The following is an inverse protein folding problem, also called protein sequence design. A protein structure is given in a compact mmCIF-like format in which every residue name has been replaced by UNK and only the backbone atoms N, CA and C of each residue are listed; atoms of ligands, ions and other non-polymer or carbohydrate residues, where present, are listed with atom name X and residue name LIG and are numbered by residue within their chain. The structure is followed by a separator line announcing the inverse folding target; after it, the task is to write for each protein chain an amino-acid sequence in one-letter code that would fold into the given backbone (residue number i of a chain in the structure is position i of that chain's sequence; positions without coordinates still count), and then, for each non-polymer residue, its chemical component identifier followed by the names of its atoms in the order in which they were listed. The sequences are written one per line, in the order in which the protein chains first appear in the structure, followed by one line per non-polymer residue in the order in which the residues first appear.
data_IF_078066060830
#
_entry.id   IF_078066060830
#
_cell.length_a   1.000
_cell.length_b   1.000
_cell.length_c   1.000
_cell.angle_alpha   90.00
_cell.angle_beta   90.00
_cell.angle_gamma   90.00
#
_symmetry.space_group_name_H-M   'P 1'
#
loop_
_entity.id
_entity.type
_entity.pdbx_description
1 polymer ?
#
# COMPACT_ATOMS: atom_id res chain seq x y z
N UNK A 1 49.36 30.77 -32.50
CA UNK A 1 50.28 31.99 -32.22
C UNK A 1 49.72 33.30 -31.12
N UNK A 2 48.87 32.88 -30.25
CA UNK A 2 48.80 34.23 -29.21
C UNK A 2 49.04 33.54 -27.68
N UNK A 3 49.42 34.31 -27.07
CA UNK A 3 49.98 33.45 -25.67
C UNK A 3 49.06 33.17 -24.57
N UNK A 4 49.64 32.48 -23.33
CA UNK A 4 48.88 32.50 -22.31
C UNK A 4 49.77 33.25 -20.96
N UNK A 5 48.47 33.53 -20.26
CA UNK A 5 48.64 33.71 -18.45
C UNK A 5 47.37 33.70 -18.07
N UNK A 6 47.97 34.14 -16.58
CA UNK A 6 47.87 33.10 -15.57
C UNK A 6 46.98 32.22 -14.43
N UNK A 7 47.12 31.47 -14.12
CA UNK A 7 46.59 30.86 -13.04
C UNK A 7 46.81 31.62 -11.65
N UNK A 8 45.83 31.89 -10.89
CA UNK A 8 45.89 32.57 -9.73
C UNK A 8 45.39 30.99 -8.43
N UNK A 9 46.49 31.04 -7.34
CA UNK A 9 45.92 30.30 -6.59
C UNK A 9 45.74 31.11 -5.47
N UNK A 10 44.37 31.14 -5.14
CA UNK A 10 43.66 31.66 -3.59
C UNK A 10 44.21 30.81 -2.40
N UNK A 11 45.01 31.42 -1.41
CA UNK A 11 45.45 31.03 -0.55
C UNK A 11 44.04 31.51 0.48
N UNK A 12 43.76 30.16 1.29
CA UNK A 12 42.42 30.47 2.25
C UNK A 12 43.41 30.41 3.63
N UNK A 13 42.95 31.59 4.37
CA UNK A 13 43.55 31.50 5.59
C UNK A 13 42.45 30.65 6.94
N UNK A 14 43.25 30.05 7.57
CA UNK A 14 42.60 29.38 8.58
C UNK A 14 42.24 29.96 9.44
N UNK A 15 41.50 31.08 10.14
CA UNK A 15 41.27 31.88 11.04
C UNK A 15 40.56 31.14 12.25
N UNK A 16 41.10 30.46 13.71
CA UNK A 16 40.04 29.86 14.15
C UNK A 16 39.69 30.89 15.27
N UNK A 17 38.31 31.12 15.13
CA UNK A 17 37.53 31.95 16.12
C UNK A 17 37.34 30.57 17.17
N UNK A 18 37.83 30.77 18.51
CA UNK A 18 37.16 30.16 19.71
C UNK A 18 36.29 30.92 19.81
N UNK A 19 35.04 30.43 19.66
CA UNK A 19 33.65 30.78 20.41
C UNK A 19 33.13 29.74 21.74
N UNK A 20 33.99 30.29 22.84
CA UNK A 20 33.19 29.94 24.16
C UNK A 20 31.43 30.20 24.59
N UNK A 21 31.11 28.43 23.88
CA UNK A 21 29.53 28.67 24.78
C UNK A 21 29.50 28.38 25.81
N UNK A 22 28.89 28.68 26.93
CA UNK A 22 28.22 28.42 28.04
C UNK A 22 27.32 28.18 28.08
N UNK A 23 27.24 26.71 28.68
CA UNK A 23 26.33 25.49 28.55
C UNK A 23 25.06 25.78 29.03
N UNK A 24 23.95 26.42 28.30
CA UNK A 24 22.65 26.17 29.23
C UNK A 24 21.81 25.11 29.32
N UNK A 25 21.63 24.23 30.32
CA UNK A 25 21.18 22.79 29.90
C UNK A 25 19.54 22.93 29.01
N UNK A 26 20.08 22.24 27.89
CA UNK A 26 18.94 21.77 26.95
C UNK A 26 17.59 21.21 27.89
N UNK A 27 16.57 22.23 28.22
CA UNK A 27 15.24 21.75 29.09
C UNK A 27 15.07 21.02 27.61
N UNK A 28 14.74 19.46 27.56
CA UNK A 28 14.09 18.77 26.78
C UNK A 28 12.42 19.01 26.81
N UNK A 29 12.00 19.42 25.33
CA UNK A 29 10.79 19.62 25.80
C UNK A 29 9.57 18.19 25.97
N UNK A 30 8.35 18.88 26.85
CA UNK A 30 7.97 17.48 27.02
C UNK A 30 8.13 16.61 26.32
N UNK A 31 8.20 15.30 26.40
CA UNK A 31 7.71 14.28 25.84
C UNK A 31 6.20 14.00 25.63
N UNK A 32 6.00 13.74 24.42
CA UNK A 32 4.48 13.17 23.88
C UNK A 32 4.40 11.77 24.67
N UNK A 33 3.66 12.19 25.90
CA UNK A 33 3.17 10.75 27.05
C UNK A 33 1.89 10.19 26.14
N UNK A 34 2.03 9.45 24.71
CA UNK A 34 0.67 8.73 24.57
C UNK A 34 -0.45 8.46 25.46
N UNK A 35 -1.12 9.41 25.82
CA UNK A 35 -2.55 8.60 27.21
C UNK A 35 -3.16 7.54 26.09
N UNK A 36 -3.34 6.57 25.42
CA UNK A 36 -3.43 5.86 25.15
C UNK A 36 -3.17 4.72 26.33
N UNK A 37 -4.63 4.95 27.34
CA UNK A 37 -4.82 3.37 28.24
C UNK A 37 -4.88 2.04 27.59
N UNK A 38 -4.02 1.59 27.13
CA UNK A 38 -4.56 0.25 26.51
C UNK A 38 -5.76 -0.85 27.15
N UNK A 39 -6.76 -0.90 26.63
CA UNK A 39 -7.75 -1.46 27.32
C UNK A 39 -7.42 -2.55 27.76
N UNK A 40 -7.38 -2.97 29.41
CA UNK A 40 -6.72 -4.06 30.08
C UNK A 40 -8.51 -5.03 29.58
N UNK A 41 -8.60 -5.49 28.55
CA UNK A 41 -9.88 -6.12 27.97
C UNK A 41 -9.74 -6.70 27.03
N UNK A 42 -9.33 -8.15 26.33
CA UNK A 42 -9.37 -8.57 25.07
C UNK A 42 -11.31 -8.37 24.30
N UNK A 43 -11.08 -6.94 23.78
CA UNK A 43 -12.41 -6.64 22.99
C UNK A 43 -12.85 -7.87 22.19
N UNK A 44 -13.94 -8.64 22.28
CA UNK A 44 -14.75 -8.94 21.14
C UNK A 44 -13.85 -9.04 19.88
N UNK A 45 -13.30 -9.85 19.53
CA UNK A 45 -12.18 -9.44 18.04
C UNK A 45 -13.88 -9.37 16.79
N UNK A 46 -13.51 -8.29 16.26
CA UNK A 46 -14.60 -8.00 15.49
C UNK A 46 -14.70 -8.98 14.54
N UNK A 47 -16.27 -8.62 14.85
CA UNK A 47 -17.06 -9.86 13.97
C UNK A 47 -16.65 -10.13 12.59
N UNK A 48 -17.09 -11.61 12.00
CA UNK A 48 -17.02 -11.21 10.34
C UNK A 48 -17.06 -10.42 9.66
N UNK A 49 -16.28 -9.82 8.21
CA UNK A 49 -16.32 -9.05 7.77
C UNK A 49 -17.99 -9.22 7.07
N UNK A 50 -19.14 -8.07 6.58
CA UNK A 50 -20.56 -8.64 6.27
C UNK A 50 -20.64 -7.39 5.49
N UNK A 51 -21.29 -7.13 4.37
CA UNK A 51 -22.31 -6.61 3.56
C UNK A 51 -23.24 -5.88 4.68
N UNK A 52 -23.60 -4.13 4.47
CA UNK A 52 -24.45 -3.66 5.36
C UNK A 52 -25.76 -4.29 4.47
N UNK A 53 -26.93 -3.71 5.38
CA UNK A 53 -28.11 -4.05 5.14
C UNK A 53 -28.48 -4.09 3.69
N UNK A 54 -28.02 -2.79 3.42
CA UNK A 54 -28.53 -2.17 2.13
C UNK A 54 -27.64 -2.87 0.80
N UNK A 55 -27.10 -3.82 1.15
CA UNK A 55 -26.29 -4.68 0.15
C UNK A 55 -25.11 -4.04 -0.32
N UNK A 56 -24.04 -3.37 0.22
CA UNK A 56 -22.56 -2.56 0.26
C UNK A 56 -22.01 -2.65 0.90
N UNK A 57 -20.57 -2.68 0.48
CA UNK A 57 -19.37 -3.07 1.26
C UNK A 57 -18.58 -2.12 1.11
N UNK A 58 -18.36 -0.91 1.92
CA UNK A 58 -17.00 0.42 1.41
C UNK A 58 -15.61 -0.01 2.30
N UNK A 59 -14.76 0.11 1.28
CA UNK A 59 -13.17 0.04 1.78
C UNK A 59 -13.08 1.30 1.44
N UNK A 60 -11.98 1.69 2.58
CA UNK A 60 -11.26 3.15 2.08
C UNK A 60 -9.96 2.71 2.43
N UNK A 61 -8.85 2.87 0.82
CA UNK A 61 -7.35 2.22 0.59
C UNK A 61 -6.18 3.58 1.16
N UNK A 62 -5.34 3.41 2.37
CA UNK A 62 -4.65 4.55 2.19
C UNK A 62 -3.17 3.63 2.24
N UNK A 63 -2.08 4.49 1.79
CA UNK A 63 -0.85 3.98 1.04
C UNK A 63 0.19 4.64 0.98
N UNK A 64 1.40 4.59 0.75
CA UNK A 64 2.56 5.54 1.20
C UNK A 64 2.39 6.40 2.05
N UNK A 65 2.15 6.44 3.03
CA UNK A 65 2.23 7.14 4.44
C UNK A 65 3.45 7.77 4.77
N UNK A 66 4.38 7.00 4.77
CA UNK A 66 5.52 7.23 4.98
C UNK A 66 6.06 7.47 6.12
N UNK A 67 5.76 7.07 7.78
CA UNK A 67 6.03 7.58 8.99
C UNK A 67 6.96 7.33 9.41
N UNK A 68 7.75 8.94 10.15
CA UNK A 68 9.10 8.51 10.43
C UNK A 68 10.38 8.72 9.83
N UNK A 69 10.18 9.30 8.49
CA UNK A 69 11.03 10.32 7.99
C UNK A 69 11.57 11.55 8.46
N UNK A 70 12.70 11.27 8.17
CA UNK A 70 13.74 12.36 9.40
C UNK A 70 13.18 12.32 10.64
N UNK A 71 13.03 11.21 11.38
CA UNK A 71 13.03 10.91 12.51
C UNK A 71 13.80 11.84 13.65
N UNK A 72 15.08 12.15 13.14
CA UNK A 72 15.72 13.03 14.38
C UNK A 72 15.90 14.48 14.45
N UNK A 73 14.72 15.39 13.41
CA UNK A 73 14.42 16.80 13.57
C UNK A 73 13.06 16.70 13.07
N UNK A 74 12.76 18.02 13.93
CA UNK A 74 11.51 18.42 14.27
C UNK A 74 10.51 18.20 12.42
N UNK A 75 11.14 18.63 12.02
CA UNK A 75 10.72 18.06 10.22
C UNK A 75 9.44 16.82 9.89
N UNK A 76 10.18 16.11 10.47
CA UNK A 76 9.26 14.42 10.31
C UNK A 76 8.40 14.32 10.72
N UNK A 77 8.27 14.33 12.29
CA UNK A 77 6.93 14.51 12.50
C UNK A 77 5.81 15.70 12.72
N UNK A 78 6.43 16.35 12.17
CA UNK A 78 5.50 17.64 11.64
C UNK A 78 5.06 17.22 10.14
N UNK A 79 5.14 16.18 9.60
CA UNK A 79 5.09 15.22 8.56
C UNK A 79 3.85 14.34 9.09
N UNK A 80 4.36 13.80 9.92
CA UNK A 80 3.25 12.58 10.46
C UNK A 80 2.11 12.89 10.90
N UNK A 81 2.27 13.98 11.86
CA UNK A 81 1.31 14.77 12.04
C UNK A 81 -0.10 15.37 10.84
N UNK A 82 0.71 15.54 9.74
CA UNK A 82 0.24 15.99 8.87
C UNK A 82 -0.65 14.98 8.12
N UNK A 83 -0.17 13.46 8.04
CA UNK A 83 -0.73 12.76 7.42
C UNK A 83 -1.63 11.66 8.42
N UNK A 84 -1.62 12.01 9.48
CA UNK A 84 -2.94 12.11 10.23
C UNK A 84 -4.00 12.68 10.03
N UNK A 85 -4.03 14.13 9.85
CA UNK A 85 -4.69 14.95 9.51
C UNK A 85 -5.58 14.68 8.42
N UNK A 86 -4.60 14.64 6.99
CA UNK A 86 -5.04 13.38 5.63
C UNK A 86 -6.24 12.50 6.16
N UNK A 87 -6.14 11.68 7.39
CA UNK A 87 -6.37 10.36 7.37
C UNK A 87 -7.77 10.40 7.86
N UNK A 88 -7.74 11.45 9.02
CA UNK A 88 -8.52 11.97 9.66
C UNK A 88 -9.78 12.75 8.60
N UNK A 89 -9.12 13.49 8.06
CA UNK A 89 -9.94 14.14 6.74
C UNK A 89 -10.93 13.07 5.84
N UNK A 90 -9.86 12.13 5.10
CA UNK A 90 -10.83 11.48 4.23
C UNK A 90 -11.63 10.46 5.54
N UNK A 91 -11.22 9.93 6.22
CA UNK A 91 -12.62 8.98 7.48
C UNK A 91 -13.87 9.83 7.49
N UNK A 92 -13.47 11.02 7.75
CA UNK A 92 -14.64 12.47 8.19
C UNK A 92 -15.64 12.37 7.37
N UNK A 93 -15.36 12.27 5.95
CA UNK A 93 -15.59 12.59 4.59
C UNK A 93 -16.24 11.27 3.99
N UNK A 94 -16.21 10.24 4.60
CA UNK A 94 -16.71 9.33 3.94
C UNK A 94 -17.75 8.48 5.67
N UNK A 95 -19.10 8.39 4.92
CA UNK A 95 -20.31 8.61 5.76
C UNK A 95 -19.88 7.05 6.48
N UNK A 96 -19.84 6.07 5.32
CA UNK A 96 -19.77 4.52 5.56
C UNK A 96 -18.68 3.91 5.34
N UNK A 97 -17.49 3.07 6.51
CA UNK A 97 -16.61 2.48 6.03
C UNK A 97 -16.83 1.20 6.88
N UNK A 98 -16.68 0.14 6.16
CA UNK A 98 -16.87 -1.50 6.46
C UNK A 98 -15.21 -2.04 7.06
N UNK A 99 -14.41 -1.70 6.23
CA UNK A 99 -12.44 -1.52 6.03
C UNK A 99 -12.01 -0.56 5.90
N UNK A 100 -10.76 -0.49 6.40
CA UNK A 100 -9.55 0.39 6.12
C UNK A 100 -8.67 -0.71 5.21
N UNK A 101 -7.97 -0.66 4.43
CA UNK A 101 -6.97 -0.91 4.18
C UNK A 101 -5.45 0.28 4.32
N UNK A 102 -4.85 -0.59 4.63
CA UNK A 102 -2.96 0.38 4.60
C UNK A 102 -2.26 -0.49 4.13
N UNK A 103 -2.30 -0.41 2.44
CA UNK A 103 -1.37 -0.68 0.72
C UNK A 103 -0.26 -0.66 1.34
N UNK A 104 0.49 -1.03 2.06
CA UNK A 104 2.10 -0.45 2.28
C UNK A 104 2.92 0.94 2.22
N UNK A 105 4.01 0.67 2.58
CA UNK A 105 4.99 1.87 2.58
C UNK A 105 4.31 2.62 4.02
N UNK A 106 4.38 1.82 5.19
CA UNK A 106 3.52 2.45 6.21
C UNK A 106 4.32 3.59 7.03
N UNK A 107 5.39 2.95 7.34
CA UNK A 107 6.84 3.39 7.71
C UNK A 107 8.04 3.51 6.91
N UNK A 108 8.53 4.54 6.92
CA UNK A 108 10.14 4.95 5.82
C UNK A 108 11.31 4.23 7.32
N UNK A 109 11.04 2.76 6.71
CA UNK A 109 11.53 1.98 7.97
C UNK A 109 13.32 2.30 8.07
N UNK A 110 14.16 2.98 6.86
CA UNK A 110 15.53 3.51 6.94
C UNK A 110 15.70 5.00 7.44
N UNK A 111 15.09 5.45 7.76
CA UNK A 111 14.88 6.48 9.04
C UNK A 111 14.05 6.57 9.75
N UNK A 112 14.04 5.56 10.94
CA UNK A 112 13.71 5.14 12.17
C UNK A 112 14.99 4.57 13.07
N UNK A 113 14.26 4.58 14.03
CA UNK A 113 15.49 3.64 14.79
C UNK A 113 15.16 2.48 15.50
N UNK A 114 15.89 1.33 15.24
CA UNK A 114 15.30 -0.14 15.75
C UNK A 114 14.60 -0.32 17.22
N UNK A 115 14.66 0.63 18.09
CA UNK A 115 14.00 0.66 20.01
C UNK A 115 12.79 1.34 19.47
N UNK A 116 12.61 1.53 18.24
CA UNK A 116 10.72 2.38 18.39
C UNK A 116 10.23 2.42 16.67
N UNK A 117 11.07 2.12 16.13
CA UNK A 117 10.63 2.41 14.62
C UNK A 117 9.00 1.83 14.85
N UNK A 118 8.48 0.54 15.27
CA UNK A 118 6.90 -0.07 15.25
C UNK A 118 6.06 1.20 16.11
N UNK A 119 6.14 2.06 16.50
CA UNK A 119 5.54 3.13 17.73
C UNK A 119 4.91 3.96 16.13
N UNK A 120 5.06 4.33 15.31
CA UNK A 120 4.42 4.81 14.29
C UNK A 120 3.39 3.63 13.91
N UNK A 121 3.09 2.82 13.62
CA UNK A 121 1.41 2.28 13.78
C UNK A 121 0.88 2.97 14.27
N UNK A 122 0.85 3.04 15.82
CA UNK A 122 0.01 3.75 16.66
C UNK A 122 -0.51 4.66 16.44
N UNK A 123 0.30 5.70 15.74
CA UNK A 123 0.08 7.21 15.25
C UNK A 123 -1.10 6.37 14.12
N UNK A 124 -0.53 5.70 12.79
CA UNK A 124 -1.39 5.88 11.65
C UNK A 124 -2.65 5.04 11.89
N UNK A 125 -2.97 3.97 13.17
CA UNK A 125 -4.07 3.61 13.33
C UNK A 125 -4.99 4.32 14.45
N UNK A 126 -4.30 5.29 15.13
CA UNK A 126 -5.00 6.19 15.75
C UNK A 126 -6.49 6.92 15.81
N UNK A 127 -6.43 7.35 14.24
CA UNK A 127 -7.59 8.40 13.46
C UNK A 127 -8.82 6.53 12.98
N UNK A 128 -8.67 5.40 12.86
CA UNK A 128 -9.79 4.11 13.01
C UNK A 128 -9.96 3.92 14.40
N UNK A 129 -8.81 3.48 15.37
CA UNK A 129 -9.33 3.57 16.65
C UNK A 129 -10.50 4.50 17.37
N UNK A 130 -10.14 5.71 17.43
CA UNK A 130 -10.93 6.61 17.70
C UNK A 130 -12.60 6.43 17.03
N UNK A 131 -12.43 6.22 15.96
CA UNK A 131 -13.70 5.84 14.94
C UNK A 131 -14.43 4.38 15.21
N UNK A 132 -13.67 3.54 16.04
CA UNK A 132 -14.24 2.14 16.57
C UNK A 132 -13.90 1.44 14.42
N UNK A 133 -13.10 1.83 13.73
CA UNK A 133 -13.09 1.29 12.52
C UNK A 133 -12.00 -0.01 12.70
N UNK A 134 -12.31 -1.17 12.01
CA UNK A 134 -11.54 -2.31 11.31
C UNK A 134 -10.42 -1.98 10.21
N UNK A 135 -9.28 -2.27 10.35
CA UNK A 135 -8.18 -2.34 9.09
C UNK A 135 -7.85 -3.57 8.89
N UNK A 136 -6.92 -3.48 7.69
CA UNK A 136 -6.22 -4.82 7.38
C UNK A 136 -5.30 -3.91 6.35
N UNK A 137 -4.03 -4.76 6.59
CA UNK A 137 -2.49 -3.97 6.26
C UNK A 137 -1.62 -5.03 5.12
N UNK A 138 -1.11 -4.50 3.90
CA UNK A 138 -0.27 -5.00 3.22
C UNK A 138 1.13 -4.49 3.69
N UNK A 139 2.15 -4.59 3.36
CA UNK A 139 3.54 -4.17 3.30
C UNK A 139 4.19 -3.98 2.09
N UNK A 140 5.20 -2.65 2.29
CA UNK A 140 6.00 -2.37 1.27
C UNK A 140 7.59 -2.30 1.57
N UNK A 141 8.47 -2.07 0.94
CA UNK A 141 9.65 -1.98 0.42
C UNK A 141 10.22 -1.22 1.64
N UNK A 142 9.42 0.04 2.07
CA UNK A 142 9.83 0.82 3.48
C UNK A 142 9.71 0.17 4.78
N UNK A 143 8.95 -0.69 4.63
CA UNK A 143 8.62 -1.44 5.71
C UNK A 143 9.27 -2.41 6.58
N UNK A 144 10.31 -2.77 5.37
CA UNK A 144 11.38 -3.77 5.38
C UNK A 144 12.80 -2.86 5.50
N UNK A 145 13.41 -2.99 6.46
CA UNK A 145 14.45 -2.25 6.20
C UNK A 145 15.42 -2.83 7.82
N UNK A 146 16.86 -2.49 8.42
CA UNK A 146 17.64 -2.46 8.66
C UNK A 146 17.10 -2.38 10.43
N UNK A 147 16.44 -1.31 10.95
CA UNK A 147 15.51 -0.91 11.42
C UNK A 147 14.19 -1.51 12.46
N UNK A 148 13.30 -1.92 11.27
CA UNK A 148 12.17 -2.27 11.09
C UNK A 148 11.81 -3.49 10.12
N UNK A 149 10.99 -4.44 10.99
CA UNK A 149 10.77 -5.75 9.92
C UNK A 149 8.87 -5.50 10.09
N UNK A 150 8.59 -6.39 9.02
CA UNK A 150 6.85 -6.20 8.64
C UNK A 150 6.55 -7.20 9.51
N UNK A 151 7.26 -8.81 10.26
CA UNK A 151 6.86 -9.26 11.21
C UNK A 151 6.90 -8.58 12.32
N UNK A 152 7.58 -7.34 12.68
CA UNK A 152 7.75 -6.35 13.80
C UNK A 152 6.18 -5.36 14.02
N UNK A 153 6.36 -5.08 12.77
CA UNK A 153 4.63 -4.31 12.55
C UNK A 153 3.42 -5.21 12.63
N UNK A 154 3.30 -6.35 11.78
CA UNK A 154 2.21 -7.51 12.28
C UNK A 154 2.24 -7.36 13.99
N UNK A 155 2.69 -7.35 14.50
CA UNK A 155 3.31 -7.93 15.92
C UNK A 155 2.53 -6.27 16.68
N UNK A 156 2.76 -5.59 16.32
CA UNK A 156 2.23 -3.99 16.07
C UNK A 156 1.04 -3.77 16.29
N UNK A 157 0.41 -4.22 15.19
CA UNK A 157 -1.02 -4.04 14.52
C UNK A 157 -1.40 -5.29 15.79
N UNK A 158 -1.39 -6.13 15.65
CA UNK A 158 -2.18 -7.31 16.61
C UNK A 158 -2.17 -7.26 18.27
N UNK A 159 -1.82 -5.68 18.23
CA UNK A 159 -1.79 -4.99 20.04
C UNK A 159 -3.30 -4.61 19.88
N UNK A 160 -3.89 -4.52 18.48
CA UNK A 160 -5.09 -4.00 18.70
C UNK A 160 -6.23 -4.44 18.29
N UNK A 161 -7.38 -5.04 19.11
CA UNK A 161 -8.47 -5.76 18.55
C UNK A 161 -9.25 -5.73 17.43
N UNK A 162 -9.08 -4.45 16.67
CA UNK A 162 -9.18 -3.97 15.42
C UNK A 162 -8.68 -4.42 14.06
N UNK A 163 -7.52 -4.75 14.47
CA UNK A 163 -6.50 -5.33 13.39
C UNK A 163 -6.70 -6.71 12.36
N UNK A 164 -7.22 -6.65 11.54
CA UNK A 164 -7.23 -8.16 10.37
C UNK A 164 -6.18 -8.33 9.79
N UNK A 165 -5.29 -7.67 9.98
CA UNK A 165 -3.85 -8.40 9.45
C UNK A 165 -3.58 -9.72 10.09
N UNK A 166 -2.88 -10.47 9.08
CA UNK A 166 -2.88 -12.21 9.47
C UNK A 166 -1.32 -12.74 8.39
N UNK A 167 -0.76 -13.63 9.37
CA UNK A 167 -0.26 -14.32 8.10
C UNK A 167 -0.21 -15.71 7.79
N UNK A 168 -0.75 -15.94 6.91
CA UNK A 168 -1.68 -17.31 6.46
C UNK A 168 -0.34 -18.00 5.52
N UNK A 169 0.72 -17.37 5.13
CA UNK A 169 1.74 -18.14 4.51
C UNK A 169 3.08 -17.74 5.94
N UNK A 170 3.23 -19.06 6.20
CA UNK A 170 4.41 -18.58 7.36
C UNK A 170 5.74 -19.37 6.86
N UNK A 171 6.53 -18.81 5.84
CA UNK A 171 7.59 -18.28 5.43
C UNK A 171 8.45 -17.39 5.61
N UNK A 172 9.33 -17.13 5.66
CA UNK A 172 10.16 -15.90 5.98
C UNK A 172 10.72 -15.44 4.97
N UNK A 173 10.64 -16.41 4.02
CA UNK A 173 10.92 -15.85 2.26
C UNK A 173 9.55 -15.29 1.36
N UNK A 174 8.88 -15.67 2.15
CA UNK A 174 7.38 -15.24 1.08
C UNK A 174 6.83 -14.33 1.56
N UNK A 175 7.30 -13.43 2.83
CA UNK A 175 6.94 -12.02 2.90
C UNK A 175 5.53 -12.37 3.75
N UNK A 176 5.16 -11.33 5.30
CA UNK A 176 4.48 -11.67 6.35
C UNK A 176 2.85 -11.44 6.16
N UNK A 177 2.46 -10.13 5.23
CA UNK A 177 1.20 -9.94 5.12
C UNK A 177 0.15 -11.07 3.47
N UNK A 178 1.13 -11.74 3.72
CA UNK A 178 -0.07 -12.48 2.73
C UNK A 178 -1.21 -13.62 3.59
N UNK A 179 -2.54 -12.86 2.88
CA UNK A 179 -3.52 -14.01 3.69
C UNK A 179 -4.94 -13.17 3.16
N UNK A 180 -6.17 -13.45 2.96
CA UNK A 180 -7.22 -12.93 3.03
C UNK A 180 -8.32 -12.95 3.94
N UNK A 181 -9.45 -12.33 3.81
CA UNK A 181 -10.79 -11.89 4.37
C UNK A 181 -11.80 -12.57 3.40
N UNK A 182 -12.62 -12.92 4.65
CA UNK A 182 -14.10 -13.27 3.72
C UNK A 182 -15.29 -12.38 4.05
N UNK A 183 -15.43 -11.51 3.21
CA UNK A 183 -16.91 -10.90 3.58
C UNK A 183 -18.47 -11.39 2.62
N UNK A 184 -19.16 -11.60 4.21
CA UNK A 184 -20.33 -12.50 4.36
C UNK A 184 -21.84 -11.78 3.80
N UNK A 185 -22.11 -11.83 3.53
CA UNK A 185 -24.10 -11.61 3.60
C UNK A 185 -24.40 -10.56 4.80
N UNK A 186 -25.08 -9.96 4.62
CA UNK A 186 -25.83 -8.81 5.75
C UNK A 186 -26.53 -9.64 6.93
N UNK A 187 -27.40 -10.81 6.05
CA UNK A 187 -28.17 -12.02 7.04
C UNK A 187 -27.53 -13.50 7.42
N UNK A 188 -25.92 -13.30 6.86
CA UNK A 188 -25.45 -14.62 6.92
C UNK A 188 -25.36 -15.17 8.43
N UNK A 189 -26.29 -15.66 9.06
CA UNK A 189 -25.80 -16.54 10.39
C UNK A 189 -24.92 -17.94 10.50
N UNK A 190 -24.25 -17.68 11.06
CA UNK A 190 -23.12 -19.06 11.69
C UNK A 190 -24.17 -20.28 12.68
N UNK A 191 -24.33 -21.12 12.30
CA UNK A 191 -25.10 -22.22 13.20
C UNK A 191 -24.42 -22.08 14.53
N UNK A 192 -25.65 -22.19 15.48
CA UNK A 192 -24.96 -22.45 16.89
C UNK A 192 -24.43 -23.96 16.86
N UNK A 193 -23.26 -23.83 17.27
CA UNK A 193 -22.53 -25.43 17.37
C UNK A 193 -21.98 -25.97 16.85
N UNK A 194 -21.50 -25.35 15.25
CA UNK A 194 -21.00 -25.68 14.05
C UNK A 194 -19.32 -24.78 14.25
N UNK A 195 -18.43 -25.35 14.20
CA UNK A 195 -17.34 -24.61 13.65
C UNK A 195 -17.02 -24.27 12.25
N UNK A 196 -17.62 -25.34 11.54
CA UNK A 196 -17.95 -25.31 10.20
C UNK A 196 -19.19 -25.23 9.38
N UNK A 197 -19.79 -24.59 8.55
CA UNK A 197 -20.89 -24.61 8.45
C UNK A 197 -21.77 -23.79 8.00
N UNK A 198 -21.24 -22.48 7.52
CA UNK A 198 -22.35 -21.24 7.35
C UNK A 198 -22.34 -20.64 6.12
N UNK A 199 -22.81 -19.02 5.62
CA UNK A 199 -23.25 -19.63 4.01
C UNK A 199 -21.77 -19.05 3.23
N UNK A 200 -21.32 -19.32 2.38
CA UNK A 200 -20.16 -19.04 1.56
C UNK A 200 -20.14 -17.30 1.16
N UNK A 201 -18.80 -16.88 1.41
CA UNK A 201 -18.52 -15.50 1.21
C UNK A 201 -18.91 -14.49 0.32
N UNK A 202 -19.42 -13.71 0.00
CA UNK A 202 -19.96 -13.10 -1.53
C UNK A 202 -18.85 -12.53 -1.93
N UNK A 203 -17.60 -11.95 -1.07
CA UNK A 203 -16.44 -11.56 -1.57
C UNK A 203 -15.56 -11.34 -0.71
N UNK A 204 -14.31 -12.07 -1.73
CA UNK A 204 -13.39 -12.40 -1.19
C UNK A 204 -12.02 -10.81 -1.07
N UNK A 205 -11.24 -10.91 -0.16
CA UNK A 205 -10.12 -9.74 0.13
C UNK A 205 -8.89 -10.25 0.34
N UNK A 206 -8.04 -10.56 -0.96
CA UNK A 206 -6.82 -11.02 -0.86
C UNK A 206 -5.72 -9.97 -0.69
N UNK A 207 -4.97 -10.52 0.21
CA UNK A 207 -3.68 -9.26 0.29
C UNK A 207 -2.60 -9.67 0.34
N UNK A 208 -1.47 -9.91 -0.96
CA UNK A 208 -0.17 -10.08 -1.00
C UNK A 208 0.87 -8.82 -0.65
N UNK A 209 2.19 -9.79 -0.25
CA UNK A 209 3.45 -8.97 -0.12
C UNK A 209 4.62 -9.33 -0.85
N UNK A 210 4.47 -7.88 -1.74
CA UNK A 210 5.44 -8.14 -2.46
C UNK A 210 6.98 -7.80 -1.92
N UNK A 211 6.86 -7.49 -0.33
CA UNK A 211 8.38 -7.62 -0.16
C UNK A 211 8.94 -6.09 -0.56
N UNK A 212 10.33 -6.05 -0.94
CA UNK A 212 11.48 -5.07 -1.30
C UNK A 212 12.22 -4.60 -0.29
N UNK A 213 13.29 -3.81 -0.33
CA UNK A 213 13.92 -3.36 0.68
C UNK A 213 15.32 -3.93 1.23
N UNK A 214 15.01 -4.03 2.80
CA UNK A 214 16.69 -4.78 3.01
C UNK A 214 16.09 -6.18 4.01
N UNK A 215 16.85 -6.98 4.34
CA UNK A 215 16.35 -7.53 5.40
C UNK A 215 17.11 -7.27 6.82
N UNK A 216 16.31 -7.50 7.80
CA UNK A 216 16.06 -7.12 8.94
C UNK A 216 17.44 -7.44 9.43
N UNK A 217 18.76 -6.67 9.92
CA UNK A 217 19.50 -6.61 10.78
C UNK A 217 20.96 -7.58 10.24
N UNK A 218 20.41 -7.59 8.66
CA UNK A 218 21.40 -8.27 7.82
C UNK A 218 22.61 -7.52 7.19
N UNK A 219 23.87 -7.56 7.48
CA UNK A 219 24.73 -6.96 6.74
C UNK A 219 25.61 -7.83 6.08
N UNK A 220 26.14 -7.63 4.61
CA UNK A 220 27.07 -8.28 4.06
C UNK A 220 28.38 -8.33 4.99
N UNK A 221 29.04 -9.53 4.99
CA UNK A 221 30.28 -9.47 5.69
C UNK A 221 31.60 -8.75 5.40
N UNK A 222 31.42 -8.61 4.17
CA UNK A 222 32.83 -8.14 2.88
C UNK A 222 32.16 -6.60 2.77
N UNK A 223 31.36 -6.26 2.69
CA UNK A 223 30.88 -4.92 2.36
C UNK A 223 31.10 -3.74 3.39
N UNK A 224 30.06 -4.71 4.44
CA UNK A 224 29.12 -4.05 5.16
C UNK A 224 27.98 -3.31 5.17
N UNK A 225 27.21 -3.54 3.51
CA UNK A 225 26.01 -2.84 3.52
C UNK A 225 24.82 -3.69 3.86
N UNK A 226 23.56 -3.25 4.01
CA UNK A 226 22.44 -3.71 4.10
C UNK A 226 22.54 -4.95 2.98
N UNK A 227 21.81 -6.07 3.26
CA UNK A 227 21.45 -7.30 2.52
C UNK A 227 20.18 -6.78 1.44
N UNK A 228 20.09 -6.66 0.44
CA UNK A 228 18.49 -6.43 0.19
C UNK A 228 17.61 -7.51 -0.38
N UNK A 229 16.68 -7.37 -0.48
CA UNK A 229 15.67 -8.46 -0.45
C UNK A 229 14.83 -8.87 -1.54
N UNK A 230 14.56 -9.52 -1.92
CA UNK A 230 13.33 -9.85 -3.25
C UNK A 230 12.40 -8.90 -3.61
N UNK A 231 11.83 -7.78 -4.56
CA UNK A 231 10.87 -7.21 -4.44
C UNK A 231 9.42 -7.81 -5.55
N UNK A 232 9.24 -8.98 -5.30
CA UNK A 232 7.68 -8.99 -5.74
C UNK A 232 7.28 -10.53 -4.92
N UNK A 233 5.86 -10.53 -5.34
CA UNK A 233 5.33 -11.74 -4.26
C UNK A 233 5.59 -13.30 -5.03
N UNK A 234 6.11 -13.60 -3.57
CA UNK A 234 6.87 -14.93 -4.36
C UNK A 234 6.12 -16.32 -4.28
N UNK A 235 6.67 -16.84 -5.14
CA UNK A 235 6.08 -18.10 -5.70
C UNK A 235 5.24 -19.02 -4.65
N UNK A 236 5.48 -18.95 -3.41
CA UNK A 236 5.15 -19.72 -2.15
C UNK A 236 3.58 -19.30 -1.98
N UNK A 237 3.91 -17.64 -1.93
CA UNK A 237 2.24 -17.07 -2.19
C UNK A 237 1.38 -17.01 -3.01
N UNK A 238 1.86 -17.21 -4.41
CA UNK A 238 1.42 -17.59 -5.34
C UNK A 238 0.90 -18.70 -5.18
N UNK A 239 1.56 -20.36 -4.85
CA UNK A 239 1.09 -21.18 -4.59
C UNK A 239 0.04 -21.55 -3.43
N UNK A 240 -0.11 -20.80 -2.78
CA UNK A 240 -0.86 -20.67 -1.32
C UNK A 240 -2.37 -20.22 -2.19
N UNK A 241 -1.96 -19.04 -2.91
CA UNK A 241 -3.29 -18.05 -3.27
C UNK A 241 -3.83 -19.47 -3.88
N UNK A 242 -3.57 -20.03 -5.06
CA UNK A 242 -3.88 -20.62 -5.85
C UNK A 242 -4.68 -21.95 -5.50
N UNK A 243 -4.35 -22.54 -4.36
CA UNK A 243 -4.35 -23.51 -3.96
C UNK A 243 -5.86 -23.21 -2.69
N UNK A 244 -5.81 -22.08 -2.40
CA UNK A 244 -6.71 -21.14 -1.34
C UNK A 244 -7.74 -21.24 -2.00
N UNK A 245 -7.73 -20.28 -3.50
CA UNK A 245 -8.84 -20.09 -4.28
C UNK A 245 -9.39 -21.06 -4.24
N UNK A 246 -8.94 -22.15 -5.05
CA UNK A 246 -9.78 -23.60 -5.65
C UNK A 246 -10.46 -24.18 -4.60
N UNK A 247 -9.68 -23.85 -2.90
CA UNK A 247 -10.73 -24.51 -2.01
C UNK A 247 -12.11 -24.19 -1.71
N UNK A 248 -11.58 -22.98 -1.72
CA UNK A 248 -13.08 -21.82 -1.04
C UNK A 248 -13.89 -21.84 -2.22
N UNK A 249 -13.77 -21.46 -3.64
CA UNK A 249 -14.53 -22.06 -4.73
C UNK A 249 -15.36 -23.44 -4.52
N UNK A 250 -14.50 -24.69 -4.45
CA UNK A 250 -15.12 -25.96 -4.31
C UNK A 250 -15.83 -25.98 -2.97
N UNK A 251 -15.95 -25.16 -1.55
CA UNK A 251 -16.38 -24.83 -0.29
C UNK A 251 -18.04 -24.31 -1.05
N UNK A 252 -17.86 -23.29 -1.98
CA UNK A 252 -18.95 -22.38 -2.32
C UNK A 252 -19.58 -23.32 -3.35
N UNK A 253 -19.73 -24.35 -3.67
CA UNK A 253 -20.26 -25.31 -4.73
C UNK A 253 -19.95 -25.38 -6.13
N UNK A 254 -18.63 -25.28 -6.08
CA UNK A 254 -17.90 -24.74 -7.44
C UNK A 254 -17.81 -23.56 -8.54
N UNK A 255 -19.01 -22.21 -7.46
CA UNK A 255 -19.16 -21.00 -8.26
C UNK A 255 -17.62 -19.90 -8.01
N UNK A 256 -17.28 -19.66 -8.78
CA UNK A 256 -15.76 -18.56 -8.38
C UNK A 256 -16.59 -17.01 -7.21
N UNK A 257 -15.74 -17.22 -6.51
CA UNK A 257 -16.64 -15.80 -5.42
C UNK A 257 -15.84 -14.63 -6.03
N UNK A 258 -17.00 -13.92 -5.80
CA UNK A 258 -15.86 -12.45 -6.65
C UNK A 258 -14.88 -11.55 -5.63
N UNK A 259 -13.63 -11.54 -6.15
CA UNK A 259 -12.85 -10.58 -5.02
C UNK A 259 -12.12 -9.50 -5.62
N UNK A 260 -11.55 -8.84 -4.73
CA UNK A 260 -10.34 -7.64 -4.87
C UNK A 260 -8.89 -8.00 -4.23
N UNK A 261 -8.20 -7.80 -4.89
CA UNK A 261 -6.66 -7.94 -4.46
C UNK A 261 -6.15 -6.69 -3.78
N UNK A 262 -5.12 -7.09 -2.73
CA UNK A 262 -4.50 -5.02 -2.64
C UNK A 262 -2.91 -5.92 -2.83
N UNK A 263 -2.36 -5.11 -3.18
CA UNK A 263 -0.52 -5.63 -3.17
C UNK A 263 0.77 -4.16 -3.20
N UNK A 264 1.37 -4.09 -2.92
CA UNK A 264 2.28 -2.92 -2.49
C UNK A 264 2.90 -2.10 -3.98
N UNK A 265 3.85 -3.21 -4.16
CA UNK A 265 4.09 -2.95 -5.96
C UNK A 265 3.95 -3.43 -7.02
N UNK A 266 3.32 -2.47 -7.61
CA UNK A 266 2.68 -3.27 -9.03
C UNK A 266 3.58 -3.79 -9.93
N UNK A 267 2.68 -4.64 -10.11
CA UNK A 267 3.01 -5.79 -11.52
C UNK A 267 3.88 -4.92 -12.72
N UNK A 268 4.65 -5.88 -13.24
CA UNK A 268 4.99 -5.26 -14.55
C UNK A 268 4.07 -5.26 -15.66
N UNK A 269 2.67 -6.13 -15.93
CA UNK A 269 1.82 -5.44 -16.51
C UNK A 269 1.43 -4.03 -16.08
N UNK A 270 1.45 -3.68 -14.90
CA UNK A 270 1.20 -1.93 -15.22
C UNK A 270 2.18 -1.06 -15.81
N UNK A 271 3.20 -1.17 -15.54
CA UNK A 271 4.55 -0.51 -16.53
C UNK A 271 3.86 -0.87 -18.08
N UNK A 272 4.00 -1.97 -18.22
CA UNK A 272 3.73 -2.11 -19.84
C UNK A 272 2.55 -1.32 -20.12
N UNK A 273 1.30 -1.17 -19.61
CA UNK A 273 0.41 -0.51 -19.56
C UNK A 273 0.22 1.14 -19.66
N UNK A 274 1.16 1.36 -18.60
CA UNK A 274 1.81 3.01 -18.74
C UNK A 274 2.44 3.09 -19.78
N UNK A 275 3.43 2.46 -20.74
CA UNK A 275 4.01 2.38 -21.68
C UNK A 275 3.07 2.49 -22.64
N UNK A 276 1.97 1.78 -22.56
CA UNK A 276 0.81 1.23 -24.21
C UNK A 276 0.12 2.79 -24.05
N UNK A 277 -0.03 3.72 -23.37
CA UNK A 277 -0.70 4.85 -23.00
C UNK A 277 -1.71 5.18 -21.91
N UNK A 278 -2.03 5.56 -20.84
CA UNK A 278 -2.97 5.97 -20.43
C UNK A 278 -3.70 7.57 -20.57
N UNK A 279 -4.72 7.35 -21.02
CA UNK A 279 -6.02 8.07 -21.46
C UNK A 279 -6.42 8.55 -20.39
N UNK A 280 -6.29 10.27 -20.34
CA UNK A 280 -7.16 10.63 -18.73
C UNK A 280 -8.51 10.64 -18.96
N UNK A 281 -9.18 10.35 -19.84
CA UNK A 281 -10.89 10.01 -19.97
C UNK A 281 -10.93 9.23 -20.00
N UNK A 282 -10.61 7.69 -20.59
CA UNK A 282 -10.82 6.63 -20.21
C UNK A 282 -9.81 5.87 -19.15
N UNK A 283 -9.19 6.34 -18.35
CA UNK A 283 -8.52 5.25 -17.43
C UNK A 283 -8.00 6.95 -16.18
N UNK A 284 -9.30 7.37 -15.70
CA UNK A 284 -9.21 9.15 -15.19
C UNK A 284 -8.15 8.55 -13.79
N UNK A 285 -6.80 9.22 -14.05
CA UNK A 285 -5.71 9.37 -12.79
C UNK A 285 -4.56 10.29 -13.12
N UNK A 286 -3.88 10.38 -12.05
CA UNK A 286 -2.23 10.71 -12.48
C UNK A 286 -1.66 10.24 -13.05
N UNK A 287 -0.76 10.23 -13.79
CA UNK A 287 0.46 9.20 -14.85
C UNK A 287 1.51 10.38 -14.37
N UNK A 288 2.34 10.42 -13.72
CA UNK A 288 3.03 11.08 -13.73
C UNK A 288 4.89 10.29 -12.96
N UNK A 289 4.09 9.43 -12.76
CA UNK A 289 5.57 8.82 -12.01
C UNK A 289 6.12 7.59 -13.38
N UNK A 290 7.03 8.64 -14.23
CA UNK A 290 7.28 7.91 -15.39
C UNK A 290 8.68 7.73 -15.72
N UNK A 291 9.02 6.10 -15.57
CA UNK A 291 8.56 5.29 -15.63
C UNK A 291 8.09 4.93 -14.26
N UNK A 292 7.48 3.94 -13.98
CA UNK A 292 6.89 3.24 -12.49
C UNK A 292 7.33 2.15 -12.43
N UNK A 293 7.68 2.45 -11.25
CA UNK A 293 8.47 1.00 -10.49
C UNK A 293 7.92 -0.11 -10.46
N UNK A 294 8.00 -1.18 -11.48
CA UNK A 294 7.61 -2.24 -11.14
C UNK A 294 8.17 -3.60 -10.00
N UNK A 295 7.62 -4.69 -9.95
CA UNK A 295 7.92 -5.95 -9.11
C UNK A 295 9.08 -5.85 -9.94
N UNK A 296 9.92 -6.74 -9.46
CA UNK A 296 11.22 -7.20 -9.50
C UNK A 296 11.91 -6.24 -10.76
N UNK A 297 11.86 -5.00 -10.44
CA UNK A 297 12.87 -3.91 -10.60
C UNK A 297 14.26 -3.75 -9.92
N UNK A 298 15.32 -4.24 -10.91
CA UNK A 298 16.73 -4.27 -10.37
C UNK A 298 17.34 -6.00 -10.35
N UNK A 299 16.09 -6.84 -10.40
CA UNK A 299 16.43 -8.45 -10.43
C UNK A 299 16.54 -9.14 -11.14
N UNK A 300 17.54 -9.66 -11.87
CA UNK A 300 18.20 -10.52 -13.05
C UNK A 300 17.67 -11.82 -13.10
N UNK A 301 17.09 -12.83 -14.14
CA UNK A 301 16.30 -13.88 -14.34
C UNK A 301 17.49 -14.77 -13.35
N UNK A 302 18.85 -14.42 -13.12
CA UNK A 302 19.46 -15.59 -12.43
C UNK A 302 19.52 -15.09 -10.60
N UNK A 303 18.76 -14.48 -10.78
CA UNK A 303 18.88 -14.36 -9.18
C UNK A 303 19.60 -13.17 -8.48
N UNK A 304 20.46 -12.34 -9.85
CA UNK A 304 21.27 -11.22 -8.95
C UNK A 304 20.88 -9.99 -9.21
N UNK A 305 21.07 -8.92 -8.29
CA UNK A 305 20.46 -7.63 -8.00
C UNK A 305 21.89 -6.64 -8.27
N UNK A 306 22.53 -6.15 -9.13
CA UNK A 306 23.46 -5.72 -9.22
C UNK A 306 23.93 -4.83 -10.40
N UNK A 307 22.43 -4.41 -10.98
CA UNK A 307 22.43 -3.28 -11.93
C UNK A 307 22.77 -3.49 -13.32
N UNK A 308 23.42 -5.38 -13.51
CA UNK A 308 23.17 -5.70 -14.97
C UNK A 308 22.14 -5.66 -15.78
N UNK A 309 20.64 -5.69 -15.10
CA UNK A 309 19.45 -5.73 -15.90
C UNK A 309 18.65 -5.18 -15.00
N UNK A 310 17.82 -4.31 -15.70
CA UNK A 310 16.06 -3.67 -15.51
C UNK A 310 15.15 -4.47 -15.00
N UNK A 311 14.93 -6.21 -15.15
CA UNK A 311 14.09 -6.92 -15.08
C UNK A 311 13.86 -8.21 -15.16
N UNK A 312 14.10 -8.86 -14.17
CA UNK A 312 14.11 -10.75 -14.71
C UNK A 312 13.09 -11.67 -14.89
N UNK A 313 11.61 -11.20 -14.66
CA UNK A 313 10.57 -12.00 -14.80
C UNK A 313 9.42 -13.02 -13.58
N UNK A 314 10.43 -12.11 -12.59
CA UNK A 314 10.13 -12.96 -10.79
C UNK A 314 8.37 -12.80 -10.80
N UNK A 315 8.11 -11.81 -11.51
CA UNK A 315 6.61 -11.61 -10.76
C UNK A 315 5.49 -12.59 -11.90
N UNK A 316 6.14 -13.08 -12.63
CA UNK A 316 5.29 -13.97 -14.08
C UNK A 316 4.05 -14.76 -13.37
N UNK A 317 4.54 -15.71 -12.32
CA UNK A 317 3.46 -17.07 -11.59
C UNK A 317 2.69 -15.88 -11.07
N UNK A 318 3.45 -14.69 -10.50
CA UNK A 318 2.01 -13.82 -9.67
C UNK A 318 1.25 -13.29 -10.84
N UNK A 319 1.49 -12.17 -11.57
CA UNK A 319 0.67 -11.78 -13.14
C UNK A 319 -0.11 -13.29 -13.71
N UNK A 320 0.49 -14.41 -13.39
CA UNK A 320 -0.43 -15.64 -14.17
C UNK A 320 -1.54 -15.91 -13.91
N UNK A 321 -1.18 -15.60 -12.20
CA UNK A 321 -2.22 -16.17 -10.89
C UNK A 321 -3.41 -15.26 -10.93
N UNK A 322 -3.19 -14.15 -10.83
CA UNK A 322 -4.23 -12.73 -11.21
C UNK A 322 -4.70 -13.00 -12.02
N UNK A 323 -4.37 -12.99 -13.44
CA UNK A 323 -5.27 -12.97 -14.73
C UNK A 323 -6.12 -14.08 -14.67
N UNK A 324 -5.06 -15.50 -14.68
CA UNK A 324 -6.17 -16.57 -14.59
C UNK A 324 -7.42 -17.00 -13.73
N UNK A 325 -7.44 -15.93 -12.80
CA UNK A 325 -8.29 -16.51 -11.46
C UNK A 325 -9.78 -15.88 -11.83
N UNK A 326 -11.10 -16.51 -12.07
CA UNK A 326 -12.14 -15.78 -12.40
C UNK A 326 -12.87 -15.47 -11.11
N UNK A 327 -13.28 -14.40 -11.54
CA UNK A 327 -14.12 -13.41 -10.12
C UNK A 327 -13.00 -12.44 -9.36
N UNK A 328 -11.72 -12.26 -9.79
CA UNK A 328 -10.97 -11.15 -9.44
C UNK A 328 -11.21 -9.97 -10.06
N UNK A 329 -11.43 -8.72 -9.76
CA UNK A 329 -12.19 -7.73 -10.67
C UNK A 329 -10.79 -6.68 -10.94
N UNK A 330 -10.11 -6.56 -9.63
CA UNK A 330 -9.22 -5.35 -9.49
C UNK A 330 -8.05 -5.78 -8.52
N UNK A 331 -6.80 -5.36 -9.13
CA UNK A 331 -5.48 -5.62 -7.92
C UNK A 331 -4.80 -4.18 -7.68
N UNK A 332 -4.88 -3.88 -6.58
CA UNK A 332 -4.63 -2.54 -6.06
C UNK A 332 -3.65 -2.02 -5.36
N UNK A 333 -2.66 -0.97 -6.22
CA UNK A 333 -1.15 -0.93 -5.90
C UNK A 333 -0.82 0.32 -5.38
N UNK A 334 0.03 0.75 -4.74
CA UNK A 334 0.66 2.45 -3.65
C UNK A 334 1.90 2.05 -4.87
N UNK A 335 3.13 2.55 -3.66
CA UNK A 335 4.14 2.39 -4.33
C UNK A 335 4.97 3.79 -4.89
N UNK A 336 4.16 3.98 -6.46
CA UNK A 336 4.23 5.00 -7.35
C UNK A 336 3.58 6.34 -6.77
N UNK A 337 4.13 7.28 -5.76
CA UNK A 337 3.33 7.85 -5.63
C UNK A 337 2.26 9.36 -6.77
N UNK A 338 2.95 8.96 -8.02
CA UNK A 338 2.61 10.13 -8.68
C UNK A 338 1.09 9.45 -9.74
N UNK A 339 1.09 7.98 -9.29
CA UNK A 339 -0.25 7.45 -10.42
C UNK A 339 -0.90 7.11 -9.57
N UNK A 340 -2.36 7.26 -10.00
CA UNK A 340 -3.42 7.20 -9.02
C UNK A 340 -4.91 6.80 -10.58
N UNK A 341 -4.25 6.03 -11.05
CA UNK A 341 -5.03 5.87 -12.51
C UNK A 341 -5.54 4.08 -12.00
N UNK A 342 -6.95 3.72 -12.84
CA UNK A 342 -6.85 2.45 -13.13
C UNK A 342 -7.12 1.72 -14.34
N UNK A 343 -6.56 0.71 -14.83
CA UNK A 343 -6.45 0.09 -16.08
C UNK A 343 -7.27 -1.07 -16.26
N UNK A 344 -7.86 -1.86 -17.37
CA UNK A 344 -8.05 -2.92 -17.44
C UNK A 344 -7.14 -3.97 -18.26
N UNK A 345 -6.45 -4.76 -17.82
CA UNK A 345 -5.25 -5.76 -18.88
C UNK A 345 -6.34 -6.70 -19.10
N UNK A 346 -6.98 -6.56 -20.55
CA UNK A 346 -7.63 -7.73 -21.04
C UNK A 346 -6.81 -8.16 -22.26
N UNK A 347 -5.27 -7.78 -22.68
CA UNK A 347 -4.92 -8.26 -23.54
C UNK A 347 -3.11 -8.65 -23.10
N UNK A 348 -2.35 -9.25 -24.28
CA UNK A 348 -1.17 -9.44 -23.86
C UNK A 348 -0.68 -7.94 -24.49
N UNK A 349 0.46 -7.26 -23.90
CA UNK A 349 1.13 -6.65 -23.67
C UNK A 349 2.46 -6.42 -24.48
N UNK A 350 3.19 -5.64 -25.07
CA UNK A 350 4.58 -5.87 -25.48
C UNK A 350 5.53 -6.49 -24.79
N UNK A 351 6.61 -7.38 -24.89
CA UNK A 351 7.45 -7.60 -23.99
C UNK A 351 6.96 -8.85 -22.94
N UNK A 352 5.63 -8.23 -22.87
CA UNK A 352 4.62 -9.76 -21.83
C UNK A 352 4.65 -10.84 -21.96
N UNK A 353 4.86 -11.95 -21.11
CA UNK A 353 4.44 -13.36 -21.50
C UNK A 353 2.90 -13.85 -21.23
N UNK A 354 2.63 -12.89 -20.24
CA UNK A 354 1.11 -13.17 -19.20
C UNK A 354 0.32 -12.63 -20.31
N UNK A 355 -0.97 -12.98 -20.52
CA UNK A 355 -1.93 -12.18 -21.39
C UNK A 355 -3.10 -11.87 -20.32
N UNK A 356 -3.51 -10.50 -20.24
CA UNK A 356 -4.81 -10.06 -19.52
C UNK A 356 -5.74 -10.75 -19.71
N UNK A 357 -6.79 -11.01 -18.51
CA UNK A 357 -8.14 -11.30 -18.44
C UNK A 357 -9.10 -10.48 -18.31
N UNK A 358 -8.80 -9.34 -17.82
CA UNK A 358 -10.08 -8.07 -17.98
C UNK A 358 -9.68 -7.71 -16.31
N UNK A 359 -9.07 -8.25 -15.57
CA UNK A 359 -8.61 -7.85 -14.13
C UNK A 359 -8.01 -6.09 -14.18
N UNK A 360 -8.86 -5.31 -13.57
CA UNK A 360 -8.05 -3.73 -13.39
C UNK A 360 -7.10 -3.86 -12.94
N UNK A 361 -6.09 -3.02 -12.68
CA UNK A 361 -4.92 -2.89 -11.93
C UNK A 361 -4.76 -1.13 -11.62
N UNK A 362 -4.84 -1.12 -10.50
CA UNK A 362 -5.21 0.06 -9.70
C UNK A 362 -4.46 0.98 -8.75
N UNK A 363 -4.06 1.87 -8.86
CA UNK A 363 -3.32 2.79 -8.05
C UNK A 363 -4.12 3.55 -7.09
N UNK A 364 -3.87 3.76 -5.82
CA UNK A 364 -4.79 4.18 -4.74
C UNK A 364 -4.30 5.58 -5.33
N UNK A 365 -3.38 6.67 -3.78
CA UNK A 365 -3.72 8.00 -3.84
C UNK A 365 -2.27 8.35 -2.66
N UNK A 366 -1.24 8.59 -3.34
CA UNK A 366 -0.44 8.56 -1.82
C UNK A 366 -1.21 9.81 -0.75
N UNK A 367 -0.80 8.99 0.20
CA UNK A 367 -2.29 9.49 1.68
C UNK A 367 -0.67 10.21 2.31
N UNK A 368 0.34 9.93 2.60
CA UNK A 368 1.35 10.54 3.10
C UNK A 368 1.53 12.20 3.34
N UNK A 369 1.89 13.07 4.02
CA UNK A 369 2.90 13.59 3.52
C UNK A 369 4.43 13.63 3.91
N UNK A 370 4.93 12.30 4.00
CA UNK A 370 6.28 11.98 4.00
C UNK A 370 6.03 10.99 2.67
N UNK A 371 7.35 10.35 2.34
CA UNK A 371 7.62 9.84 1.44
C UNK A 371 8.18 10.98 0.30
N UNK A 372 8.01 10.68 -1.08
CA UNK A 372 8.49 11.83 -2.64
C UNK A 372 7.80 12.09 -2.91
N UNK A 373 7.41 13.17 -3.74
CA UNK A 373 6.35 14.63 -4.20
C UNK A 373 5.53 15.24 -3.79
N UNK A 374 4.71 15.84 -4.07
CA UNK A 374 4.03 16.49 -3.80
C UNK A 374 2.36 16.29 -4.02
N UNK A 375 2.13 15.46 -4.76
CA UNK A 375 0.71 15.59 -5.22
C UNK A 375 -0.21 15.69 -3.87
N UNK A 376 -1.45 16.33 -3.92
CA UNK A 376 -2.60 16.36 -3.22
C UNK A 376 -2.52 15.12 -2.63
N UNK A 377 -2.94 14.66 -1.25
CA UNK A 377 -3.28 13.52 -0.85
C UNK A 377 -4.63 13.13 -0.57
N UNK A 378 -4.94 12.03 -0.18
CA UNK A 378 -6.04 11.47 -0.17
C UNK A 378 -6.18 9.91 -0.16
N UNK A 379 -7.16 9.26 -0.25
CA UNK A 379 -7.24 7.95 0.01
C UNK A 379 -8.40 7.63 -1.33
N UNK A 380 -8.10 6.31 -2.13
CA UNK A 380 -9.01 5.67 -3.12
C UNK A 380 -9.96 4.80 -2.01
N UNK A 381 -11.34 4.81 -2.56
CA UNK A 381 -12.44 4.56 -1.91
C UNK A 381 -13.50 3.55 -2.99
N UNK A 382 -13.46 2.11 -2.46
CA UNK A 382 -13.95 1.34 -3.28
C UNK A 382 -15.15 0.85 -2.82
N UNK A 383 -16.29 1.14 -3.53
CA UNK A 383 -17.50 0.38 -3.10
C UNK A 383 -18.23 -0.77 -3.68
N UNK A 384 -18.31 -1.78 -2.99
CA UNK A 384 -18.63 -3.31 -4.11
C UNK A 384 -20.40 -3.21 -3.60
N UNK A 385 -21.16 -3.53 -4.63
CA UNK A 385 -22.39 -3.92 -3.90
C UNK A 385 -22.60 -5.45 -4.35
N UNK A 386 -24.05 -6.14 -3.68
CA UNK A 386 -24.28 -7.54 -4.01
C UNK A 386 -24.85 -7.61 -5.77
N UNK A 387 -25.76 -6.52 -5.79
CA UNK A 387 -26.07 -6.14 -7.32
C UNK A 387 -24.64 -6.34 -7.98
N UNK A 388 -23.86 -5.77 -7.83
CA UNK A 388 -22.22 -5.31 -8.85
C UNK A 388 -21.76 -6.74 -8.60
N UNK A 389 -22.31 -7.49 -8.10
CA UNK A 389 -21.47 -9.06 -7.80
C UNK A 389 -22.38 -10.16 -8.48
N UNK A 390 -23.53 -10.17 -8.88
CA UNK A 390 -24.58 -11.29 -9.24
C UNK A 390 -24.03 -11.90 -10.65
N UNK A 391 -23.76 -10.93 -11.75
CA UNK A 391 -23.34 -11.55 -12.60
C UNK A 391 -21.58 -11.85 -12.94
N UNK A 392 -20.94 -12.73 -12.82
CA UNK A 392 -19.82 -13.02 -12.75
C UNK A 392 -19.15 -12.68 -14.03
N UNK A 393 -20.37 -12.39 -15.21
CA UNK A 393 -19.49 -12.04 -16.59
C UNK A 393 -19.53 -10.21 -16.73
N UNK A 394 -20.25 -9.88 -15.98
CA UNK A 394 -20.38 -8.52 -15.75
C UNK A 394 -20.36 -8.00 -14.43
N UNK A 395 -19.51 -8.03 -13.50
CA UNK A 395 -19.18 -7.67 -12.18
C UNK A 395 -18.59 -5.93 -12.34
N UNK A 396 -19.17 -5.52 -11.42
CA UNK A 396 -19.20 -4.34 -11.50
C UNK A 396 -18.48 -3.72 -9.84
N UNK A 397 -18.12 -2.58 -9.70
CA UNK A 397 -17.51 -2.40 -8.17
C UNK A 397 -16.57 -0.54 -8.72
N UNK A 398 -17.29 -0.16 -8.11
CA UNK A 398 -16.96 1.61 -7.76
C UNK A 398 -16.11 2.03 -7.20
N UNK A 399 -15.45 2.97 -7.70
CA UNK A 399 -14.04 3.29 -7.21
C UNK A 399 -14.11 4.47 -7.49
N UNK A 400 -13.79 5.90 -6.37
CA UNK A 400 -12.94 6.96 -6.06
C UNK A 400 -12.07 7.15 -5.90
N UNK A 401 -11.39 8.51 -5.32
CA UNK A 401 -10.46 9.24 -4.73
C UNK A 401 -11.22 10.71 -4.22
N UNK A 402 -10.57 10.26 -2.61
CA UNK A 402 -11.28 11.23 -1.68
C UNK A 402 -10.14 12.37 -1.57
N UNK A 403 -9.91 13.43 -1.93
CA UNK A 403 -8.74 13.70 -1.93
C UNK A 403 -8.72 14.55 -0.20
N UNK A 404 -7.48 15.45 0.35
CA UNK A 404 -7.28 15.76 1.80
C UNK A 404 -8.29 17.46 1.28
N UNK A 405 -8.82 18.20 0.39
CA UNK A 405 -9.56 19.10 0.16
C UNK A 405 -10.88 19.14 0.01
N UNK A 406 -11.19 17.59 0.55
CA UNK A 406 -12.75 16.96 0.59
C UNK A 406 -12.92 16.85 -1.31
N UNK A 407 -12.39 17.30 -1.68
CA UNK A 407 -13.08 16.66 -3.14
C UNK A 407 -12.82 15.22 -3.84
N UNK A 408 -13.77 14.72 -4.45
CA UNK A 408 -13.77 13.68 -5.23
C UNK A 408 -13.71 13.56 -6.75
N UNK A 409 -12.20 12.84 -6.73
CA UNK A 409 -12.12 12.51 -8.49
C UNK A 409 -11.59 11.43 -9.07
N UNK A 410 -11.74 10.77 -10.33
CA UNK A 410 -11.86 9.73 -10.60
C UNK A 410 -12.25 8.81 -10.35
N UNK A 411 -13.63 9.03 -10.18
CA UNK A 411 -14.74 8.32 -10.07
C UNK A 411 -15.46 7.56 -11.25
N UNK A 412 -15.13 6.10 -11.15
CA UNK A 412 -15.36 5.45 -12.12
C UNK A 412 -16.43 4.15 -11.46
N UNK A 413 -16.83 3.25 -12.66
CA UNK A 413 -16.92 1.80 -12.30
C UNK A 413 -16.51 0.64 -13.10
N UNK A 414 -15.74 -0.04 -12.44
CA UNK A 414 -14.92 -1.22 -12.99
C UNK A 414 -15.93 -2.40 -13.03
N UNK A 415 -16.43 -2.10 -14.64
CA UNK A 415 -17.54 -3.08 -15.17
C UNK A 415 -16.56 -3.32 -16.30
N UNK A 416 -17.19 -3.92 -17.00
CA UNK A 416 -17.15 -4.73 -19.03
C UNK A 416 -16.87 -3.42 -19.53
N UNK A 417 -17.50 -2.44 -19.59
CA UNK A 417 -17.34 -1.01 -20.24
C UNK A 417 -16.02 -0.02 -19.88
N UNK A 418 -15.51 -0.32 -18.27
CA UNK A 418 -14.46 0.76 -17.91
C UNK A 418 -13.73 0.29 -18.96
N UNK A 419 -12.78 1.57 -19.61
CA UNK A 419 -12.20 1.81 -20.83
C UNK A 419 -12.11 1.77 -21.91
N UNK A 420 -13.52 1.93 -22.11
CA UNK A 420 -14.11 2.69 -23.52
C UNK A 420 -15.52 3.90 -22.74
N UNK A 421 -15.60 3.62 -21.71
CA UNK A 421 -16.24 4.86 -21.47
C UNK A 421 -15.40 5.69 -21.42
N UNK A 422 -16.19 7.16 -21.30
CA UNK A 422 -15.42 8.69 -21.27
C UNK A 422 -15.72 8.91 -19.44
N UNK A 423 -15.06 9.67 -18.91
CA UNK A 423 -14.75 10.37 -17.66
C UNK A 423 -14.18 11.88 -17.64
N UNK A 424 -14.47 12.38 -16.52
CA UNK A 424 -13.91 13.59 -16.11
C UNK A 424 -12.43 13.30 -15.97
N UNK A 425 -11.25 14.19 -16.49
CA UNK A 425 -10.04 14.15 -16.30
C UNK A 425 -9.77 14.55 -14.86
N UNK A 426 -8.89 13.73 -14.18
CA UNK A 426 -8.36 13.70 -12.77
C UNK A 426 -7.54 14.99 -12.58
N UNK A 427 -7.84 16.23 -12.25
CA UNK A 427 -7.21 17.50 -11.96
C UNK A 427 -5.40 16.64 -11.05
N UNK A 428 -4.47 17.43 -11.65
CA UNK A 428 -2.92 17.05 -11.07
C UNK A 428 -2.74 18.28 -10.38
N UNK A 429 -3.43 18.51 -9.40
CA UNK A 429 -3.33 18.62 -7.99
C UNK A 429 -2.42 18.74 -7.36
N UNK A 430 -1.46 19.65 -7.00
CA UNK A 430 -0.16 19.23 -5.45
C UNK A 430 -0.35 19.96 -4.39
N UNK A 431 -0.26 19.86 -3.36
CA UNK A 431 -0.09 20.20 -1.89
C UNK A 431 1.01 20.15 -1.18
N UNK A 432 1.65 20.74 -0.44
CA UNK A 432 2.48 21.54 0.02
C UNK A 432 2.62 21.74 1.65
N UNK A 433 3.31 21.93 2.65
CA UNK A 433 2.88 22.05 3.90
C UNK A 433 3.07 23.90 3.32
N UNK A 434 2.34 24.69 4.20
CA UNK A 434 3.05 26.19 4.30
C UNK A 434 4.30 26.15 4.67
N UNK A 435 5.04 27.05 4.07
CA UNK A 435 6.23 27.04 4.47
C UNK A 435 6.00 27.83 5.03
N UNK A 436 6.60 27.53 6.49
CA UNK A 436 6.69 28.36 7.37
C UNK A 436 6.61 29.47 7.61
N UNK A 437 5.53 30.14 7.82
CA UNK A 437 5.38 31.74 7.22
C UNK A 437 6.14 32.51 8.75
N UNK A 438 7.32 32.42 9.07
CA UNK A 438 7.86 33.69 9.55
C UNK A 438 9.36 33.80 9.61
#
# INVERSE_FOLDING_TARGET
MQPALPRATALIAVTAFAASVLGSPFQAGPAYKPQLSLPRGRAPGYGPLRFRPDGTFHITIFEDLDFGENAWDAWGPQQDINSVRVIETVLDAEPHIDLVVLNGDLITGENTFLENSTHYVDQIVGPMLKRGLTWASTYGNHDNDFNISAAAILAREQLWPNARTTQMVPDPDAGVSNYYLPVFAADCRRPPGRPRGGCPPELLLWFFDSRGGFRFQQKDAATGQRVGQPNWVDARAVDWFRRTNAELVRAAGGRPIPSLAFVHIPTNASLALQEAGVDPHRQPGIDDDVPLAQQAQGWCADGRNDGSCAYGGQDGPFMQAVASTPGLVALFSGHDHGDTWCYKWDRLLPGMTVKGSGVNLCFGQHSGYGGYGSWIRGARQVVVSLEGLKDLKDLAVDTYIRLESGATVGAVTLNRTYGHDEYPATPNDKTSLPSDGS
#
